data_IF_918398664690
#
_entry.id   IF_918398664690
#
_cell.length_a   1.000
_cell.length_b   1.000
_cell.length_c   1.000
_cell.angle_alpha   90.00
_cell.angle_beta   90.00
_cell.angle_gamma   90.00
#
_symmetry.space_group_name_H-M   'P 1'
#
loop_
_entity.id
_entity.type
_entity.pdbx_description
1 polymer ?
#
# COMPACT_ATOMS: atom_id res chain seq x y z
N UNK A 1 -48.33 18.59 -31.31
CA UNK A 1 -49.63 19.85 -31.51
C UNK A 1 -49.69 20.95 -30.48
N UNK A 2 -49.07 22.01 -30.53
CA UNK A 2 -48.89 22.89 -29.56
C UNK A 2 -50.22 23.50 -28.72
N UNK A 3 -50.22 23.73 -27.34
CA UNK A 3 -51.37 24.80 -26.82
C UNK A 3 -50.54 25.23 -25.62
N UNK A 4 -49.65 25.80 -25.61
CA UNK A 4 -49.81 26.92 -24.40
C UNK A 4 -51.01 28.33 -25.04
N UNK A 5 -51.00 29.43 -24.63
CA UNK A 5 -50.91 30.13 -22.77
C UNK A 5 -52.45 29.92 -22.18
N UNK A 6 -52.68 31.30 -21.51
CA UNK A 6 -53.66 32.55 -20.67
C UNK A 6 -53.16 33.07 -19.90
N UNK A 7 -51.95 33.85 -19.28
CA UNK A 7 -52.05 34.80 -18.33
C UNK A 7 -52.79 35.97 -17.76
N UNK A 8 -53.48 36.27 -17.22
CA UNK A 8 -53.59 37.83 -16.59
C UNK A 8 -54.51 37.33 -14.86
N UNK A 9 -54.46 38.70 -14.31
CA UNK A 9 -53.79 39.67 -14.19
C UNK A 9 -53.70 40.69 -12.67
N UNK A 10 -53.42 41.46 -12.28
CA UNK A 10 -53.14 42.18 -11.57
C UNK A 10 -54.23 42.63 -10.04
N UNK A 11 -54.57 42.89 -8.92
CA UNK A 11 -53.91 44.57 -8.48
C UNK A 11 -53.81 44.50 -6.65
N UNK A 12 -52.95 44.43 -6.24
CA UNK A 12 -52.87 45.84 -5.13
C UNK A 12 -53.57 46.68 -4.13
N UNK A 13 -52.93 47.01 -2.99
CA UNK A 13 -53.35 48.18 -2.33
C UNK A 13 -54.40 48.05 -1.19
N UNK A 14 -54.60 48.38 -0.46
CA UNK A 14 -53.82 49.10 1.15
C UNK A 14 -54.35 48.94 2.61
N UNK A 15 -53.06 48.69 3.09
CA UNK A 15 -52.30 50.05 4.50
C UNK A 15 -53.28 50.49 5.18
N UNK A 16 -52.66 50.10 6.68
CA UNK A 16 -53.09 50.95 7.72
C UNK A 16 -52.70 50.09 8.71
N UNK A 17 -52.09 50.64 9.91
CA UNK A 17 -50.89 51.38 10.46
C UNK A 17 -50.91 51.71 12.01
N UNK A 18 -49.79 51.54 12.25
CA UNK A 18 -50.02 51.81 13.99
C UNK A 18 -48.05 51.39 14.41
N UNK A 19 -47.65 52.66 14.93
CA UNK A 19 -46.21 52.96 15.00
C UNK A 19 -46.05 53.00 16.49
N UNK A 20 -44.55 52.94 17.24
CA UNK A 20 -43.98 53.50 18.14
C UNK A 20 -43.78 52.68 19.16
N UNK A 21 -42.88 51.79 20.18
CA UNK A 21 -41.20 52.60 19.94
C UNK A 21 -40.79 51.71 20.76
N UNK A 22 -39.16 51.27 20.94
CA UNK A 22 -38.10 51.65 21.55
C UNK A 22 -37.21 50.82 20.60
N UNK A 23 -35.78 51.72 20.47
CA UNK A 23 -35.07 51.79 20.37
C UNK A 23 -33.74 51.99 21.48
N UNK A 24 -32.96 50.72 21.04
CA UNK A 24 -31.72 51.01 22.02
C UNK A 24 -30.42 49.78 21.50
N UNK A 25 -29.56 50.76 20.71
CA UNK A 25 -27.98 50.72 20.64
C UNK A 25 -27.26 49.54 20.13
N UNK A 26 -26.24 49.50 19.02
CA UNK A 26 -25.91 48.45 18.32
C UNK A 26 -24.55 48.16 19.39
N UNK A 27 -23.81 47.04 19.57
CA UNK A 27 -22.92 46.32 19.14
C UNK A 27 -22.28 45.91 17.64
N UNK A 28 -21.27 46.44 17.38
CA UNK A 28 -20.85 46.35 16.34
C UNK A 28 -19.51 45.06 16.28
N UNK A 29 -20.08 43.52 16.39
CA UNK A 29 -19.01 42.25 16.63
C UNK A 29 -18.47 42.13 15.51
N UNK A 30 -17.63 42.34 14.86
CA UNK A 30 -16.96 41.59 13.46
C UNK A 30 -16.90 40.37 13.54
N UNK A 31 -16.73 39.38 11.92
CA UNK A 31 -17.11 38.37 11.90
C UNK A 31 -15.27 37.70 12.60
N UNK A 32 -14.92 36.79 13.08
CA UNK A 32 -14.04 36.21 13.47
C UNK A 32 -13.59 35.48 12.38
N UNK A 33 -12.47 35.90 11.77
CA UNK A 33 -11.59 34.79 10.22
C UNK A 33 -10.96 34.18 11.02
N UNK A 34 -11.62 32.86 11.62
CA UNK A 34 -10.53 32.28 12.86
C UNK A 34 -10.43 30.75 12.91
N UNK A 35 -11.71 30.37 12.42
CA UNK A 35 -11.99 28.65 12.45
C UNK A 35 -11.62 27.41 10.72
N UNK A 36 -10.70 28.10 10.34
CA UNK A 36 -9.94 27.16 8.81
C UNK A 36 -10.00 25.80 10.14
N UNK A 37 -10.85 25.20 9.29
CA UNK A 37 -11.10 23.66 9.69
C UNK A 37 -9.71 22.99 9.01
N UNK A 38 -9.16 22.85 10.07
CA UNK A 38 -7.36 22.17 9.61
C UNK A 38 -7.77 20.70 9.37
N UNK A 39 -8.00 20.51 7.95
CA UNK A 39 -8.15 19.15 7.68
C UNK A 39 -6.84 18.31 8.63
N UNK A 40 -7.19 17.78 9.22
CA UNK A 40 -6.52 16.89 9.57
C UNK A 40 -5.90 15.33 8.85
N UNK A 41 -4.63 15.79 8.57
CA UNK A 41 -3.69 14.99 7.78
C UNK A 41 -4.23 13.53 8.05
N UNK A 42 -4.29 12.84 7.19
CA UNK A 42 -4.42 11.12 7.16
C UNK A 42 -5.19 10.10 7.96
N UNK A 43 -6.51 9.87 7.38
CA UNK A 43 -6.99 9.08 8.31
C UNK A 43 -6.10 7.80 8.07
N UNK A 44 -6.32 7.38 9.60
CA UNK A 44 -5.30 6.22 10.24
C UNK A 44 -5.78 4.94 9.39
N UNK A 45 -5.86 4.13 8.31
CA UNK A 45 -5.96 3.06 8.05
C UNK A 45 -5.78 1.74 8.73
N UNK A 46 -6.28 1.74 9.99
CA UNK A 46 -6.19 -0.19 10.56
C UNK A 46 -5.39 -1.01 9.49
N UNK A 47 -4.25 -1.36 10.27
CA UNK A 47 -3.60 -2.76 9.79
C UNK A 47 -4.73 -3.80 9.97
N UNK A 48 -4.43 -5.19 9.11
CA UNK A 48 -5.35 -5.91 9.49
C UNK A 48 -4.53 -7.17 10.46
N UNK A 49 -3.12 -6.76 11.14
CA UNK A 49 -2.62 -6.94 12.06
C UNK A 49 -3.18 -6.16 13.80
N UNK A 50 -4.39 -5.23 13.67
CA UNK A 50 -4.58 -4.16 14.70
C UNK A 50 -3.55 -3.09 14.75
N UNK A 51 -3.80 -2.16 16.37
CA UNK A 51 -3.01 -0.91 15.86
C UNK A 51 -1.26 -1.77 15.96
N UNK A 52 -0.66 -1.10 15.61
CA UNK A 52 0.71 -0.87 15.37
C UNK A 52 1.18 -0.59 16.64
N UNK A 53 1.93 -1.51 17.34
CA UNK A 53 2.90 -0.62 18.27
C UNK A 53 3.39 0.30 18.55
N UNK A 54 2.75 1.40 19.23
CA UNK A 54 3.11 2.70 18.72
C UNK A 54 4.71 3.48 18.78
N UNK A 55 5.32 2.45 19.09
CA UNK A 55 7.28 2.41 18.86
C UNK A 55 7.88 1.70 17.51
N UNK A 56 6.64 1.52 16.16
CA UNK A 56 7.36 0.48 15.45
C UNK A 56 8.01 1.68 14.50
N UNK A 57 9.29 1.97 13.99
CA UNK A 57 9.98 2.96 13.10
C UNK A 57 9.03 2.53 11.47
N UNK A 58 8.77 1.29 11.10
CA UNK A 58 8.59 0.60 9.62
C UNK A 58 7.17 0.93 9.39
N UNK A 59 6.41 1.39 10.40
CA UNK A 59 4.80 1.45 9.47
C UNK A 59 4.84 2.85 8.93
N UNK A 60 5.45 3.68 8.91
CA UNK A 60 5.87 4.89 8.16
C UNK A 60 7.14 5.39 8.65
N UNK A 61 8.41 4.95 7.98
CA UNK A 61 9.43 5.56 8.47
C UNK A 61 9.54 6.97 7.08
N UNK A 62 9.54 8.28 7.56
CA UNK A 62 9.50 9.40 7.44
C UNK A 62 10.62 10.04 7.84
N UNK A 63 11.74 10.86 7.11
CA UNK A 63 13.07 11.29 7.24
C UNK A 63 13.97 10.33 7.10
N UNK A 64 14.66 10.83 7.57
CA UNK A 64 16.39 10.25 7.54
C UNK A 64 16.45 9.31 8.88
N UNK A 65 15.80 8.51 10.11
CA UNK A 65 15.74 7.73 10.90
C UNK A 65 14.87 6.92 10.31
N UNK A 66 14.17 6.48 9.52
CA UNK A 66 13.25 5.96 9.03
C UNK A 66 14.31 4.97 7.88
N UNK A 67 14.62 5.90 7.25
CA UNK A 67 15.64 5.29 6.42
C UNK A 67 16.69 4.93 6.51
N UNK A 68 17.33 5.46 7.70
CA UNK A 68 18.21 4.42 8.38
C UNK A 68 18.08 3.30 9.27
N UNK A 69 16.40 2.46 10.02
CA UNK A 69 16.27 1.69 10.08
C UNK A 69 16.51 1.03 8.75
N UNK A 70 15.31 1.11 7.77
CA UNK A 70 15.50 0.38 6.37
C UNK A 70 16.52 -0.20 6.16
N UNK A 71 17.64 0.63 6.03
CA UNK A 71 19.19 0.40 5.50
C UNK A 71 20.09 -0.64 6.51
N UNK A 72 19.71 -0.93 7.92
CA UNK A 72 19.98 -1.33 8.71
C UNK A 72 18.91 -2.97 8.64
N UNK A 73 18.25 -3.03 8.44
CA UNK A 73 17.27 -4.15 7.85
C UNK A 73 17.50 -4.59 6.96
N UNK A 74 17.73 -3.96 5.99
CA UNK A 74 18.55 -4.29 4.74
C UNK A 74 19.73 -4.96 4.85
N UNK A 75 20.62 -4.46 5.25
CA UNK A 75 21.92 -4.92 6.40
C UNK A 75 22.18 -6.33 6.49
N UNK A 76 20.66 -6.06 7.69
CA UNK A 76 20.61 -7.83 8.47
C UNK A 76 19.92 -8.53 7.57
N UNK A 77 19.44 -8.52 6.98
CA UNK A 77 18.53 -9.31 5.54
C UNK A 77 18.98 -9.84 4.60
N UNK A 78 20.72 -9.60 4.40
CA UNK A 78 20.86 -10.14 3.33
C UNK A 78 21.17 -11.29 2.67
N UNK A 79 21.60 -12.02 3.93
CA UNK A 79 21.19 -13.26 3.99
C UNK A 79 20.02 -14.10 4.02
N UNK A 80 19.24 -13.35 4.64
CA UNK A 80 17.56 -13.42 4.51
C UNK A 80 17.25 -13.97 2.91
N UNK A 81 17.52 -12.69 2.11
CA UNK A 81 17.10 -12.06 0.60
C UNK A 81 17.64 -13.49 -0.08
N UNK A 82 18.68 -14.32 0.34
CA UNK A 82 19.53 -14.88 -0.69
C UNK A 82 18.91 -16.29 -0.37
N UNK A 83 18.43 -16.89 0.58
CA UNK A 83 17.76 -17.69 1.51
C UNK A 83 15.94 -17.70 -0.10
N UNK A 84 15.81 -16.31 0.43
CA UNK A 84 14.39 -16.00 -0.30
C UNK A 84 14.67 -16.41 -1.66
N UNK A 85 15.68 -15.73 -2.69
CA UNK A 85 16.35 -15.89 -3.62
C UNK A 85 15.65 -17.70 -4.39
N UNK A 86 16.42 -18.35 -3.64
CA UNK A 86 16.72 -19.94 -3.70
C UNK A 86 14.97 -20.37 -3.76
N UNK A 87 14.48 -19.97 -2.78
CA UNK A 87 12.78 -20.33 -2.68
C UNK A 87 11.79 -20.13 -3.87
N UNK A 88 12.36 -18.86 -4.23
CA UNK A 88 12.05 -18.11 -5.25
C UNK A 88 11.27 -18.83 -6.67
N UNK A 89 12.30 -19.75 -7.24
CA UNK A 89 12.26 -20.58 -8.38
C UNK A 89 12.07 -19.64 -9.51
N UNK A 90 12.83 -18.59 -9.48
CA UNK A 90 12.62 -17.61 -10.43
C UNK A 90 12.62 -18.15 -11.81
N UNK A 91 11.13 -18.58 -13.14
CA UNK A 91 11.90 -18.88 -13.81
C UNK A 91 12.47 -18.27 -15.45
N UNK A 92 12.89 -18.64 -15.99
CA UNK A 92 13.88 -18.13 -16.96
C UNK A 92 12.65 -16.81 -17.78
N UNK A 93 13.40 -16.20 -17.83
CA UNK A 93 12.55 -14.66 -18.67
C UNK A 93 11.84 -14.06 -18.27
N UNK A 94 11.54 -14.27 -16.74
CA UNK A 94 10.37 -14.45 -15.75
C UNK A 94 9.84 -12.44 -15.65
N UNK A 95 8.82 -12.52 -16.01
CA UNK A 95 8.21 -10.96 -14.77
C UNK A 95 8.23 -10.69 -13.78
N UNK A 96 9.28 -10.12 -12.55
CA UNK A 96 8.84 -10.71 -11.31
C UNK A 96 8.06 -9.25 -10.75
N UNK A 97 7.05 -9.27 -9.62
CA UNK A 97 6.68 -7.83 -9.20
C UNK A 97 7.06 -8.37 -7.40
N UNK A 98 7.83 -7.02 -7.20
CA UNK A 98 8.16 -7.22 -5.55
C UNK A 98 6.97 -6.02 -4.89
N UNK A 99 6.54 -6.28 -3.95
CA UNK A 99 5.42 -5.31 -3.14
C UNK A 99 6.04 -5.43 -2.08
N UNK A 100 6.29 -3.87 -1.71
CA UNK A 100 6.68 -3.42 -0.02
C UNK A 100 8.69 -3.63 -0.78
N UNK A 101 9.29 -3.31 -1.82
CA UNK A 101 10.47 -3.42 -1.87
C UNK A 101 11.60 -2.73 -1.24
N UNK A 102 10.92 -1.92 -0.31
CA UNK A 102 11.60 -1.15 0.67
C UNK A 102 12.79 -0.15 -0.21
N UNK A 103 14.28 -0.50 -0.09
CA UNK A 103 15.69 -0.04 -0.56
C UNK A 103 15.97 -0.82 -1.60
N UNK A 104 15.20 -1.62 -1.97
CA UNK A 104 15.44 -2.06 -3.21
C UNK A 104 16.51 -3.53 -3.43
N UNK A 105 16.70 -4.21 -2.14
CA UNK A 105 17.59 -5.23 -2.38
C UNK A 105 17.29 -5.76 -2.90
N UNK A 106 16.33 -6.94 -3.24
CA UNK A 106 15.68 -7.81 -3.65
C UNK A 106 15.35 -7.87 -5.21
N UNK A 107 14.98 -6.76 -5.53
CA UNK A 107 15.28 -5.85 -6.74
C UNK A 107 16.23 -6.40 -7.39
N UNK A 108 17.71 -5.75 -6.37
CA UNK A 108 19.40 -5.93 -6.96
C UNK A 108 19.24 -7.37 -7.18
N UNK A 109 18.94 -8.09 -6.35
CA UNK A 109 19.16 -9.68 -6.90
C UNK A 109 18.77 -10.02 -7.82
N UNK A 110 17.81 -9.99 -7.94
CA UNK A 110 16.66 -10.79 -9.49
C UNK A 110 17.24 -9.51 -10.33
N UNK A 111 17.54 -8.41 -10.91
CA UNK A 111 18.04 -7.77 -11.54
C UNK A 111 19.22 -8.55 -12.01
N UNK A 112 20.23 -9.18 -11.16
CA UNK A 112 21.43 -10.02 -11.23
C UNK A 112 21.25 -10.69 -12.49
N UNK A 113 20.24 -11.29 -12.94
CA UNK A 113 19.77 -12.40 -13.74
C UNK A 113 19.34 -11.64 -14.95
N UNK A 114 20.13 -12.03 -16.28
CA UNK A 114 19.84 -10.40 -17.25
C UNK A 114 18.58 -10.93 -17.84
N UNK A 115 17.50 -12.56 -17.98
CA UNK A 115 16.81 -12.65 -18.79
C UNK A 115 15.42 -12.11 -17.38
N UNK A 116 15.63 -11.85 -16.11
CA UNK A 116 14.62 -11.85 -15.50
C UNK A 116 14.26 -10.01 -15.71
N UNK A 117 12.81 -9.66 -16.00
CA UNK A 117 12.73 -8.44 -15.40
C UNK A 117 11.29 -8.21 -14.60
N UNK A 118 11.78 -7.06 -13.55
CA UNK A 118 11.41 -6.84 -12.34
C UNK A 118 10.83 -5.67 -12.14
N UNK A 119 9.38 -5.20 -11.65
CA UNK A 119 8.47 -4.55 -11.08
C UNK A 119 8.51 -4.33 -10.12
N UNK A 120 9.08 -3.33 -8.75
CA UNK A 120 8.80 -2.77 -7.81
C UNK A 120 7.70 -2.08 -7.30
N UNK A 121 6.63 -2.11 -6.55
CA UNK A 121 5.88 -1.21 -5.72
C UNK A 121 6.29 -1.23 -4.20
N UNK A 122 6.36 0.45 -3.87
CA UNK A 122 6.17 0.59 -2.41
C UNK A 122 5.70 2.08 -1.71
N UNK A 123 4.63 2.28 -0.98
CA UNK A 123 4.09 3.33 -0.43
C UNK A 123 4.85 4.82 -0.12
N UNK A 124 6.48 3.84 0.24
CA UNK A 124 7.11 4.90 0.89
C UNK A 124 8.10 5.69 -0.53
N UNK A 125 7.93 7.24 -0.85
CA UNK A 125 8.36 7.78 -1.98
C UNK A 125 10.12 7.63 -1.58
N UNK A 126 10.57 7.50 0.02
CA UNK A 126 11.95 7.43 0.17
C UNK A 126 12.53 6.24 -0.54
N UNK A 127 11.81 4.87 0.08
CA UNK A 127 12.06 3.96 -0.88
C UNK A 127 12.23 3.77 -1.91
N UNK A 128 10.93 4.52 -2.82
CA UNK A 128 11.15 4.70 -3.98
C UNK A 128 11.94 4.63 -4.76
N UNK A 129 12.51 6.17 -3.99
CA UNK A 129 14.04 6.94 -4.36
C UNK A 129 15.57 6.35 -4.40
N UNK A 130 15.45 5.43 -3.47
CA UNK A 130 16.35 4.41 -2.53
C UNK A 130 16.87 3.45 -3.81
N UNK A 131 15.61 3.04 -4.05
CA UNK A 131 16.15 1.60 -4.88
C UNK A 131 15.85 1.84 -6.29
N UNK A 132 15.70 3.70 -6.93
CA UNK A 132 15.78 3.53 -8.15
C UNK A 132 17.52 4.19 -8.36
N UNK A 133 18.39 4.50 -6.86
CA UNK A 133 19.53 4.57 -7.01
C UNK A 133 20.08 3.55 -6.86
N UNK A 134 19.88 2.65 -5.91
CA UNK A 134 20.25 1.14 -6.26
C UNK A 134 20.78 0.91 -7.42
N UNK A 135 19.08 0.43 -8.27
CA UNK A 135 18.92 -0.42 -9.00
C UNK A 135 19.38 0.81 -10.82
N UNK A 136 19.81 1.73 -10.64
CA UNK A 136 19.98 2.53 -11.83
C UNK A 136 20.54 2.15 -12.86
N UNK A 137 21.59 0.94 -12.50
CA UNK A 137 22.03 0.82 -14.41
C UNK A 137 20.60 -0.09 -14.87
N UNK A 138 20.03 -1.31 -14.22
CA UNK A 138 18.83 -2.22 -14.55
C UNK A 138 17.85 -1.46 -14.85
N UNK A 139 17.71 -0.18 -14.43
CA UNK A 139 16.37 1.07 -14.56
C UNK A 139 16.70 1.50 -15.94
N UNK A 140 17.78 1.98 -16.24
CA UNK A 140 18.27 2.15 -17.65
C UNK A 140 18.19 1.47 -18.38
N UNK A 141 18.78 0.20 -18.59
CA UNK A 141 18.30 -0.93 -19.31
C UNK A 141 16.74 -1.03 -19.97
N UNK A 142 15.73 -0.38 -18.94
CA UNK A 142 14.63 -1.18 -18.99
C UNK A 142 14.27 -2.42 -18.26
N UNK A 143 15.19 -3.10 -17.94
CA UNK A 143 15.29 -4.41 -17.09
C UNK A 143 14.06 -4.54 -15.78
N UNK A 144 14.44 -2.97 -14.74
CA UNK A 144 14.00 -2.62 -13.48
C UNK A 144 12.57 -1.43 -14.00
N UNK A 145 11.80 -1.56 -13.12
CA UNK A 145 10.71 -0.51 -13.07
C UNK A 145 10.34 -0.21 -11.73
N UNK A 146 10.60 1.20 -10.83
CA UNK A 146 10.22 1.15 -9.26
C UNK A 146 9.39 2.28 -9.42
N UNK A 147 8.26 2.07 -8.33
CA UNK A 147 6.97 2.97 -8.53
C UNK A 147 6.44 3.08 -7.32
N UNK A 148 5.53 4.01 -7.13
CA UNK A 148 4.64 4.08 -5.55
C UNK A 148 3.41 2.70 -5.92
N UNK A 149 3.11 2.60 -5.53
CA UNK A 149 1.96 1.25 -5.12
C UNK A 149 1.70 0.69 -4.07
N UNK A 150 0.65 -0.23 -3.31
CA UNK A 150 0.75 -0.76 -2.09
C UNK A 150 0.23 -2.16 -2.68
N UNK A 151 0.22 -2.95 -1.80
CA UNK A 151 -0.22 -4.34 -1.93
C UNK A 151 -2.01 -4.08 -1.73
N UNK A 152 -2.25 -3.35 -1.75
CA UNK A 152 -4.23 -3.56 -2.10
C UNK A 152 -4.23 -2.70 -3.73
N UNK A 153 -3.06 -1.59 -3.94
CA UNK A 153 -3.12 -1.67 -5.46
C UNK A 153 -1.74 -1.65 -6.25
N UNK A 154 -1.32 -2.35 -6.81
CA UNK A 154 -0.20 -2.13 -7.05
C UNK A 154 0.59 -1.56 -8.74
N UNK A 155 -1.24 -0.99 -9.34
CA UNK A 155 -0.94 -0.69 -10.62
C UNK A 155 -0.39 -1.26 -11.69
N UNK A 156 -0.88 -2.87 -11.58
CA UNK A 156 0.05 -3.62 -12.73
C UNK A 156 -1.67 -4.14 -13.62
N UNK A 157 -0.92 -4.60 -14.45
CA UNK A 157 -2.52 -5.20 -15.28
C UNK A 157 -2.89 -6.38 -14.83
N UNK A 158 -3.61 -6.88 -15.16
CA UNK A 158 -4.39 -8.38 -14.74
C UNK A 158 -3.46 -9.78 -15.57
N UNK A 159 -3.29 -10.82 -14.92
CA UNK A 159 -2.02 -11.87 -15.78
C UNK A 159 -1.10 -11.27 -16.22
N UNK A 160 -0.09 -10.35 -15.60
CA UNK A 160 0.94 -9.50 -16.18
C UNK A 160 2.37 -9.75 -15.96
N UNK A 161 2.30 -10.55 -14.70
CA UNK A 161 3.31 -11.39 -14.00
C UNK A 161 3.17 -12.81 -13.81
N UNK A 162 4.71 -13.37 -13.92
CA UNK A 162 4.72 -14.81 -13.64
C UNK A 162 4.80 -15.05 -11.65
N UNK A 163 5.82 -14.19 -11.14
CA UNK A 163 6.28 -14.10 -9.70
C UNK A 163 5.45 -12.74 -9.15
N UNK A 164 5.00 -12.93 -8.28
CA UNK A 164 4.39 -12.02 -6.85
C UNK A 164 5.24 -12.37 -5.86
N UNK A 165 6.03 -11.20 -4.92
CA UNK A 165 7.04 -11.41 -4.01
C UNK A 165 6.59 -10.69 -3.28
N UNK A 166 6.62 -10.76 -1.98
CA UNK A 166 6.43 -9.97 -0.49
C UNK A 166 7.26 -10.47 0.64
N UNK A 167 8.25 -9.73 0.75
CA UNK A 167 9.05 -10.17 1.87
C UNK A 167 9.39 -9.31 3.57
N UNK A 168 8.92 -9.34 4.39
CA UNK A 168 8.83 -8.67 5.67
C UNK A 168 7.73 -7.37 5.79
N UNK A 169 6.77 -7.56 4.43
CA UNK A 169 5.70 -5.99 4.53
C UNK A 169 4.15 -6.71 4.65
N UNK A 170 4.19 -8.37 4.86
CA UNK A 170 2.54 -8.56 5.05
C UNK A 170 2.01 -7.99 6.44
N UNK A 171 2.68 -7.83 7.55
CA UNK A 171 2.12 -7.43 8.51
C UNK A 171 1.45 -6.04 8.60
N UNK A 172 2.05 -5.10 7.32
CA UNK A 172 1.63 -3.86 7.25
C UNK A 172 0.94 -3.24 6.55
N UNK A 173 0.18 -4.45 5.63
CA UNK A 173 -0.59 -4.48 4.54
C UNK A 173 -1.72 -3.48 5.42
N UNK A 174 -2.79 -2.71 4.47
CA UNK A 174 -4.19 -2.32 5.27
C UNK A 174 -5.41 -3.47 5.58
N UNK A 175 -5.02 -4.48 4.45
CA UNK A 175 -5.90 -5.31 4.28
C UNK A 175 -5.11 -6.74 4.08
N UNK A 176 -5.25 -7.90 4.01
CA UNK A 176 -4.91 -8.87 3.84
C UNK A 176 -5.54 -9.50 2.86
N UNK A 177 -7.15 -9.90 2.81
CA UNK A 177 -7.53 -10.47 1.71
C UNK A 177 -7.44 -9.64 0.47
N UNK A 178 -7.42 -8.21 0.51
CA UNK A 178 -7.09 -7.08 -1.07
C UNK A 178 -5.63 -7.52 -1.45
N UNK A 179 -4.72 -7.44 -0.21
CA UNK A 179 -3.54 -7.71 -0.74
C UNK A 179 -3.42 -9.25 -1.41
N UNK A 180 -4.10 -9.84 -1.16
CA UNK A 180 -3.95 -11.57 -1.31
C UNK A 180 -4.82 -11.23 -3.18
N UNK A 181 -5.82 -10.74 -3.22
CA UNK A 181 -6.41 -10.78 -4.20
C UNK A 181 -5.53 -9.56 -5.15
N UNK A 182 -5.34 -8.88 -4.58
CA UNK A 182 -4.08 -8.17 -6.04
C UNK A 182 -3.20 -8.98 -6.70
N UNK A 183 -2.25 -9.94 -5.45
CA UNK A 183 -1.52 -10.66 -6.11
C UNK A 183 -1.72 -11.45 -6.71
N UNK A 184 -3.16 -12.18 -6.73
CA UNK A 184 -4.21 -13.07 -7.32
C UNK A 184 -4.54 -12.99 -8.88
N UNK A 185 -4.64 -11.57 -8.63
CA UNK A 185 -5.39 -10.55 -9.83
C UNK A 185 -3.76 -10.40 -11.12
N UNK A 186 -2.81 -9.78 -10.64
CA UNK A 186 -1.79 -9.51 -10.78
C UNK A 186 -0.77 -10.47 -11.92
N UNK A 187 -1.27 -12.00 -11.26
CA UNK A 187 -0.37 -13.46 -11.54
C UNK A 187 -0.67 -13.65 -12.79
N UNK A 188 -0.42 -14.48 -13.72
CA UNK A 188 -0.80 -14.89 -14.88
C UNK A 188 -1.72 -15.98 -14.25
N UNK A 189 -2.31 -16.84 -14.81
CA UNK A 189 -2.35 -18.32 -14.73
C UNK A 189 -1.01 -19.52 -14.81
N UNK A 190 -0.89 -20.16 -13.74
CA UNK A 190 0.20 -20.70 -13.47
C UNK A 190 1.34 -20.23 -12.81
N UNK A 191 1.61 -18.57 -12.93
CA UNK A 191 1.84 -17.62 -12.15
C UNK A 191 2.00 -18.27 -10.28
N UNK A 192 3.01 -17.41 -9.87
CA UNK A 192 3.44 -17.90 -8.16
C UNK A 192 3.44 -16.32 -7.47
N UNK A 193 2.71 -16.61 -6.35
CA UNK A 193 2.80 -15.56 -5.37
C UNK A 193 3.69 -16.73 -4.17
N UNK A 194 4.45 -15.23 -3.64
CA UNK A 194 5.24 -15.92 -2.73
C UNK A 194 5.11 -14.55 -1.37
N UNK A 195 5.24 -15.02 -0.14
CA UNK A 195 4.92 -14.31 1.37
C UNK A 195 6.38 -14.70 2.12
N UNK A 196 6.98 -13.96 2.38
CA UNK A 196 7.91 -14.11 3.54
C UNK A 196 7.85 -13.51 4.50
N UNK A 197 7.98 -13.69 6.15
CA UNK A 197 8.35 -13.27 7.42
C UNK A 197 9.34 -13.84 7.53
N UNK A 198 10.26 -12.57 8.30
CA UNK A 198 11.87 -13.15 9.33
C UNK A 198 11.23 -12.64 10.48
N UNK A 199 11.44 -13.32 11.75
CA UNK A 199 11.06 -13.20 12.63
C UNK A 199 12.48 -12.86 13.67
N UNK A 200 13.64 -12.64 12.97
CA UNK A 200 14.60 -12.17 13.71
C UNK A 200 14.93 -10.36 13.87
N UNK A 201 14.96 -10.08 15.02
CA UNK A 201 14.72 -10.80 16.32
C UNK A 201 13.46 -11.14 16.85
N UNK A 202 13.60 -11.56 17.42
CA UNK A 202 11.87 -12.79 18.00
C UNK A 202 11.09 -11.83 18.28
N UNK A 203 11.27 -10.50 18.36
CA UNK A 203 10.24 -9.82 18.97
C UNK A 203 9.45 -9.11 17.46
N UNK A 204 9.61 -9.59 16.37
CA UNK A 204 8.80 -9.71 15.37
C UNK A 204 8.38 -10.35 14.88
N UNK A 205 8.40 -11.99 15.49
CA UNK A 205 7.68 -13.13 15.08
C UNK A 205 5.85 -12.31 15.11
N UNK A 206 5.10 -12.77 14.22
CA UNK A 206 3.66 -12.71 14.28
C UNK A 206 3.26 -13.98 15.79
N UNK A 207 2.24 -13.87 15.54
CA UNK A 207 1.53 -14.43 16.34
C UNK A 207 0.56 -15.66 15.76
N UNK A 208 0.63 -16.76 16.00
CA UNK A 208 0.28 -17.73 15.33
C UNK A 208 -0.75 -17.85 14.87
N UNK A 209 -2.14 -17.43 15.09
CA UNK A 209 -3.19 -16.92 14.09
C UNK A 209 -2.99 -15.89 13.06
N UNK A 210 -1.97 -15.09 13.33
CA UNK A 210 -1.74 -14.52 11.77
C UNK A 210 -1.24 -15.08 10.75
N UNK A 211 -0.24 -16.01 11.23
CA UNK A 211 0.13 -16.88 9.98
C UNK A 211 -0.60 -17.47 9.56
N UNK A 212 -1.84 -17.97 10.16
CA UNK A 212 -2.83 -19.37 10.02
C UNK A 212 -3.78 -17.88 9.33
N UNK A 213 -4.40 -16.65 9.45
CA UNK A 213 -4.45 -15.74 8.44
C UNK A 213 -4.06 -15.42 7.39
N UNK A 214 -3.26 -15.85 6.91
CA UNK A 214 -1.81 -15.73 5.91
C UNK A 214 -2.19 -16.34 5.10
N UNK A 215 -2.15 -17.82 5.80
CA UNK A 215 -2.46 -19.37 4.54
C UNK A 215 -3.58 -19.12 4.59
N UNK A 216 -4.92 -18.87 4.99
CA UNK A 216 -6.06 -19.30 5.09
C UNK A 216 -6.47 -17.95 3.61
N UNK A 217 -5.99 -16.72 3.77
CA UNK A 217 -6.43 -16.03 2.90
C UNK A 217 -5.94 -16.11 1.50
N UNK A 218 -4.77 -17.10 1.43
CA UNK A 218 -4.27 -17.16 0.11
C UNK A 218 -5.17 -18.94 -0.47
N UNK A 219 -5.13 -19.41 1.07
CA UNK A 219 -6.27 -20.68 0.28
C UNK A 219 -7.33 -20.28 0.32
N UNK A 220 -8.40 -19.58 -0.03
CA UNK A 220 -9.23 -19.28 -0.21
C UNK A 220 -9.18 -18.32 -1.83
N UNK A 221 -8.12 -18.18 -2.58
CA UNK A 221 -8.07 -17.73 -3.51
C UNK A 221 -7.06 -18.61 -4.92
N UNK A 222 -6.03 -18.88 -4.23
CA UNK A 222 -5.18 -19.86 -4.99
C UNK A 222 -5.36 -21.38 -4.60
N UNK A 223 -5.37 -22.27 -5.87
CA UNK A 223 -5.17 -23.27 -6.05
C UNK A 223 -4.57 -24.19 -5.46
N UNK A 224 -3.14 -23.95 -5.08
CA UNK A 224 -2.39 -24.86 -4.42
C UNK A 224 -1.46 -23.74 -2.98
N UNK A 225 -1.13 -23.92 -2.34
CA UNK A 225 -0.87 -23.40 -1.24
C UNK A 225 -0.43 -24.04 0.03
N UNK A 226 1.48 -24.13 -0.14
CA UNK A 226 2.36 -24.58 1.15
C UNK A 226 2.94 -23.70 1.78
N UNK A 227 2.74 -23.88 3.12
CA UNK A 227 3.26 -22.99 4.10
C UNK A 227 4.93 -23.57 4.61
N UNK A 228 6.35 -22.97 4.27
CA UNK A 228 7.58 -23.98 4.81
C UNK A 228 8.27 -23.50 5.81
N UNK A 229 8.16 -23.84 7.19
CA UNK A 229 9.06 -22.54 8.07
C UNK A 229 10.43 -23.47 7.64
N UNK A 230 11.48 -22.05 8.19
CA UNK A 230 12.72 -21.80 7.96
C UNK A 230 13.53 -21.90 9.30
N UNK A 231 14.72 -21.92 9.44
CA UNK A 231 15.26 -21.68 10.56
C UNK A 231 15.02 -19.96 11.09
N UNK A 232 14.33 -19.34 10.49
CA UNK A 232 14.52 -17.47 11.02
C UNK A 232 13.14 -16.48 9.91
N UNK A 233 12.50 -17.73 9.57
CA UNK A 233 11.65 -16.94 8.13
C UNK A 233 10.71 -18.16 8.46
N UNK A 234 9.34 -17.85 8.08
CA UNK A 234 8.46 -18.47 7.36
C UNK A 234 7.75 -18.11 5.77
N UNK A 235 8.15 -18.92 4.61
CA UNK A 235 7.25 -19.37 3.60
C UNK A 235 6.15 -19.47 3.27
N UNK A 236 5.45 -18.93 2.45
CA UNK A 236 3.82 -19.10 1.52
C UNK A 236 3.96 -19.26 0.53
N UNK A 237 4.02 -20.61 0.06
CA UNK A 237 3.85 -20.25 -1.68
C UNK A 237 2.67 -20.75 -2.32
N UNK A 238 1.67 -20.12 -2.78
CA UNK A 238 1.15 -20.48 -3.27
C UNK A 238 0.84 -20.38 -5.41
N UNK A 239 0.45 -21.13 -5.62
CA UNK A 239 0.12 -20.98 -7.15
C UNK A 239 -1.51 -20.64 -7.90
N UNK A 240 -1.61 -19.45 -9.14
CA UNK A 240 -2.43 -19.11 -9.22
C UNK A 240 -3.05 -20.82 -10.53
#
# INVERSE_FOLDING_TARGET
MDIEPVALGDGSRSAESGAGSAMEERDTGRPDPGRGERKKHGERKELWTGEIPTRNPFARPQGLLGTLAGWILARANRRAQGEVMDLLDVPEGAHVLEVGHGPGVLIQLLAARPDVTVTGVDPSIEMVRMAQRRNAAAVREGRVRIRIGGADSTCMDNASVDLVVSVNTVALWPRLDEGVAEFHRVLRPGGRAVITWHWTPERFRLAPDQYDAVESALRHRFGTVKREPLPSSVVFIATR
#
